data_IF_050855194534
#
_entry.id   IF_050855194534
#
_cell.length_a   1.000
_cell.length_b   1.000
_cell.length_c   1.000
_cell.angle_alpha   90.00
_cell.angle_beta   90.00
_cell.angle_gamma   90.00
#
_symmetry.space_group_name_H-M   'P 1'
#
loop_
_entity.id
_entity.type
_entity.pdbx_description
1 polymer ?
#
# COMPACT_ATOMS: atom_id res chain seq x y z
N UNK A 1 4.13 -9.64 -8.94
CA UNK A 1 4.46 -8.34 -8.25
C UNK A 1 6.11 -8.09 -8.12
N UNK A 2 6.38 -6.69 -7.66
CA UNK A 2 8.15 -6.55 -7.20
C UNK A 2 7.48 -6.39 -5.68
N UNK A 3 8.57 -7.84 -5.12
CA UNK A 3 8.37 -7.43 -2.93
C UNK A 3 8.75 -5.92 -2.49
N UNK A 4 8.89 -5.53 -3.34
CA UNK A 4 9.71 -3.91 -2.68
C UNK A 4 8.77 -2.75 -2.81
N UNK A 5 7.82 -3.46 -3.63
CA UNK A 5 6.33 -2.03 -3.92
C UNK A 5 5.76 -1.69 -2.89
N UNK A 6 5.93 -0.54 -2.90
CA UNK A 6 5.13 0.31 -1.52
C UNK A 6 3.44 1.18 -2.26
N UNK A 7 2.65 1.00 -1.29
CA UNK A 7 1.86 2.11 -1.63
C UNK A 7 1.96 3.24 -0.79
N UNK A 8 1.85 4.49 -0.94
CA UNK A 8 1.94 5.48 -0.26
C UNK A 8 0.39 6.02 -0.46
N UNK A 9 -0.43 6.39 1.13
CA UNK A 9 -1.53 6.71 1.29
C UNK A 9 -1.51 8.36 2.42
N UNK A 10 -1.53 9.11 1.59
CA UNK A 10 -2.16 10.72 2.10
C UNK A 10 -3.44 10.63 3.01
N UNK A 11 -3.75 11.11 4.05
CA UNK A 11 -4.50 11.35 5.01
C UNK A 11 -4.59 13.09 5.15
N UNK A 12 -4.35 13.91 4.74
CA UNK A 12 -4.74 15.60 5.40
C UNK A 12 -5.39 16.06 6.27
N UNK A 13 -6.41 15.43 6.26
CA UNK A 13 -7.94 15.82 7.28
C UNK A 13 -7.50 14.54 8.54
N UNK A 14 -6.54 13.42 8.70
CA UNK A 14 -6.60 12.82 9.76
C UNK A 14 -5.65 14.00 10.67
N UNK A 15 -5.78 13.71 11.88
CA UNK A 15 -5.45 14.60 13.11
C UNK A 15 -4.00 14.62 13.52
N UNK A 16 -4.04 12.78 13.17
CA UNK A 16 -3.20 11.66 14.23
C UNK A 16 -1.71 11.57 13.48
N UNK A 17 -2.49 10.76 12.06
CA UNK A 17 -1.67 10.20 10.97
C UNK A 17 -1.60 11.12 9.52
N UNK A 18 -0.81 11.87 9.30
CA UNK A 18 -1.00 12.55 8.05
C UNK A 18 -0.68 11.45 6.93
N UNK A 19 0.06 10.53 7.05
CA UNK A 19 0.20 9.79 5.55
C UNK A 19 0.71 8.29 6.49
N UNK A 20 0.42 7.11 5.49
CA UNK A 20 1.02 5.76 5.73
C UNK A 20 1.68 5.23 4.73
N UNK A 21 2.68 4.50 4.80
CA UNK A 21 3.68 3.79 3.94
C UNK A 21 3.02 2.21 3.98
N UNK A 22 2.69 1.51 3.03
CA UNK A 22 1.84 0.03 3.15
C UNK A 22 2.93 -0.97 2.06
N UNK A 23 2.48 -2.38 2.10
CA UNK A 23 2.66 -2.85 1.63
C UNK A 23 1.69 -4.16 1.70
N UNK A 24 1.61 -5.33 1.01
CA UNK A 24 0.75 -6.35 1.54
C UNK A 24 1.97 -7.31 2.09
N UNK A 25 0.85 -7.78 2.98
CA UNK A 25 1.82 -9.52 3.83
C UNK A 25 2.14 -10.20 2.91
N UNK A 26 2.94 -10.74 2.95
CA UNK A 26 3.53 -11.99 2.27
C UNK A 26 3.92 -13.39 2.89
N UNK A 27 3.23 -14.91 3.21
CA UNK A 27 2.16 -14.82 2.10
C UNK A 27 1.14 -14.58 2.22
N UNK A 28 0.07 -14.01 3.17
CA UNK A 28 -1.15 -13.81 3.66
C UNK A 28 -2.22 -12.81 2.59
N UNK A 29 -1.95 -11.54 2.85
CA UNK A 29 -2.25 -10.72 1.81
C UNK A 29 -1.86 -10.83 0.40
N UNK A 30 -0.88 -10.82 -0.23
CA UNK A 30 -0.79 -11.25 -1.02
C UNK A 30 -1.22 -12.33 -2.16
N UNK A 31 -1.78 -13.35 -1.29
CA UNK A 31 -2.40 -14.65 -1.45
C UNK A 31 -3.74 -14.56 -1.85
N UNK A 32 -4.72 -13.63 -0.95
CA UNK A 32 -5.75 -13.10 -0.47
C UNK A 32 -6.26 -12.42 -1.76
N UNK A 33 -5.14 -11.32 -2.10
CA UNK A 33 -5.83 -10.42 -3.16
C UNK A 33 -4.98 -11.30 -4.38
N UNK A 34 -4.01 -11.83 -4.50
CA UNK A 34 -3.77 -12.43 -6.14
C UNK A 34 -4.71 -13.15 -6.41
N UNK A 35 -5.40 -14.51 -5.66
CA UNK A 35 -6.49 -15.29 -5.59
C UNK A 35 -7.81 -14.50 -6.17
N UNK A 36 -7.97 -13.64 -5.68
CA UNK A 36 -9.25 -12.72 -6.13
C UNK A 36 -10.23 -13.04 -7.60
N UNK A 37 -11.16 -12.77 -7.78
CA UNK A 37 -11.36 -12.76 -9.36
C UNK A 37 -12.32 -12.04 -9.31
N UNK A 38 -12.31 -10.99 -8.42
CA UNK A 38 -13.96 -10.58 -8.30
C UNK A 38 -14.02 -8.54 -8.79
N UNK A 39 -14.95 -8.20 -9.11
CA UNK A 39 -14.66 -6.80 -9.81
C UNK A 39 -15.59 -5.96 -9.73
N UNK A 40 -15.06 -4.91 -9.24
CA UNK A 40 -15.86 -3.74 -8.61
C UNK A 40 -15.68 -3.88 -7.30
N UNK A 41 -16.34 -2.78 -6.57
CA UNK A 41 -16.25 -2.72 -4.77
C UNK A 41 -16.96 -4.01 -3.98
N UNK A 42 -15.94 -4.81 -3.31
CA UNK A 42 -16.11 -5.82 -2.16
C UNK A 42 -15.50 -6.13 -1.63
N UNK A 43 -15.61 -6.87 -0.47
CA UNK A 43 -15.09 -6.78 1.06
C UNK A 43 -13.86 -7.99 0.71
N UNK A 44 -13.06 -7.96 1.59
CA UNK A 44 -11.75 -9.04 1.21
C UNK A 44 -11.95 -9.93 3.78
N UNK A 45 -11.48 -10.80 3.25
CA UNK A 45 -11.80 -11.47 4.57
C UNK A 45 -10.39 -11.75 5.16
N UNK A 46 -10.10 -11.39 6.45
CA UNK A 46 -8.53 -11.55 6.20
C UNK A 46 -8.12 -13.08 6.33
N UNK A 47 -6.96 -12.87 6.14
CA UNK A 47 -5.80 -14.17 6.05
C UNK A 47 -6.29 -15.39 6.89
N UNK A 48 -6.29 -16.87 6.76
CA UNK A 48 -6.36 -17.83 7.88
C UNK A 48 -5.39 -18.04 8.64
N UNK A 49 -4.31 -17.08 8.70
CA UNK A 49 -3.34 -17.16 9.89
C UNK A 49 -3.28 -16.08 10.77
N UNK A 50 -4.60 -15.14 10.61
CA UNK A 50 -5.13 -13.77 11.51
C UNK A 50 -3.97 -12.71 10.97
N UNK A 51 -3.09 -12.81 10.15
CA UNK A 51 -2.71 -11.60 9.89
C UNK A 51 -3.61 -10.57 9.09
N UNK A 52 -3.50 -9.39 8.81
CA UNK A 52 -3.90 -8.23 8.17
C UNK A 52 -3.76 -8.49 6.62
N UNK A 53 -4.08 -8.37 5.73
CA UNK A 53 -4.01 -8.30 4.48
C UNK A 53 -2.85 -7.13 3.87
N UNK A 54 -2.41 -5.86 4.82
CA UNK A 54 -1.39 -4.90 4.29
C UNK A 54 -0.64 -4.75 5.84
N UNK A 55 -0.01 -4.51 5.94
CA UNK A 55 1.09 -3.76 6.92
C UNK A 55 1.97 -2.51 6.53
N UNK A 56 2.51 -1.77 7.79
CA UNK A 56 3.21 -0.83 7.66
C UNK A 56 4.85 -1.37 6.77
N UNK A 57 5.36 -0.40 5.94
CA UNK A 57 6.42 -0.97 5.18
C UNK A 57 7.88 -0.74 6.29
N UNK A 58 8.14 -2.31 6.47
CA UNK A 58 9.96 -2.00 7.17
C UNK A 58 10.75 -1.45 6.26
N UNK A 59 10.77 -1.34 5.11
CA UNK A 59 11.74 -1.46 4.20
C UNK A 59 12.26 -0.15 3.69
N UNK A 60 11.53 0.82 4.50
CA UNK A 60 11.62 1.95 3.72
C UNK A 60 12.15 3.21 4.73
N UNK A 61 13.38 3.75 4.31
CA UNK A 61 13.78 5.00 4.40
C UNK A 61 13.25 6.23 3.96
N UNK A 62 12.71 7.15 5.02
CA UNK A 62 12.24 8.45 4.74
C UNK A 62 13.60 9.40 4.95
N UNK A 63 13.84 10.29 3.16
CA UNK A 63 14.54 11.48 3.50
C UNK A 63 14.27 12.50 3.09
N UNK A 64 13.99 13.47 3.96
CA UNK A 64 13.28 14.82 3.50
C UNK A 64 14.32 15.94 2.69
N UNK A 65 15.50 15.37 2.11
CA UNK A 65 16.35 16.09 1.16
C UNK A 65 16.53 15.79 -0.05
N UNK A 66 15.92 14.26 -0.18
CA UNK A 66 16.21 13.88 -1.13
C UNK A 66 15.13 14.77 -2.68
N UNK A 67 16.08 14.55 -3.80
CA UNK A 67 15.37 15.51 -4.79
C UNK A 67 14.56 14.45 -5.62
N UNK A 68 13.65 15.22 -5.72
CA UNK A 68 12.45 14.12 -6.92
C UNK A 68 11.57 14.98 -7.69
N UNK A 69 11.72 14.24 -9.27
CA UNK A 69 10.70 14.90 -10.34
C UNK A 69 8.96 14.69 -10.47
N UNK A 70 8.34 15.81 -10.86
CA UNK A 70 7.31 15.26 -11.05
C UNK A 70 6.84 15.62 -12.37
N UNK A 71 6.10 14.46 -12.97
CA UNK A 71 5.88 14.97 -14.42
C UNK A 71 4.17 14.56 -14.22
N UNK A 72 3.61 15.74 -14.60
CA UNK A 72 2.08 15.93 -15.00
C UNK A 72 1.37 15.50 -16.44
N UNK A 73 1.23 14.06 -16.41
CA UNK A 73 0.76 13.76 -17.80
C UNK A 73 -1.02 14.63 -18.42
N UNK A 74 -1.27 14.97 -17.53
CA UNK A 74 -3.11 15.79 -17.82
C UNK A 74 -2.52 17.03 -18.92
N UNK A 75 -1.90 17.51 -19.08
CA UNK A 75 -1.33 18.27 -19.85
C UNK A 75 -0.60 17.85 -21.13
N UNK A 76 -0.75 16.91 -21.82
CA UNK A 76 -0.09 16.64 -22.61
C UNK A 76 -1.03 16.40 -23.48
#
# INVERSE_FOLDING_TARGET
>A
MLPEAIAIVMAPTDTTRKHGIFHLTDPGGMGVIHDCQETGFHPHEEPLDGTSIYEHCSHVYMNPTVKFDMVDLRRV
#
